data_IF_957092535190
#
_entry.id   IF_957092535190
#
_cell.length_a   1.000
_cell.length_b   1.000
_cell.length_c   1.000
_cell.angle_alpha   90.00
_cell.angle_beta   90.00
_cell.angle_gamma   90.00
#
_symmetry.space_group_name_H-M   'P 1'
#
loop_
_entity.id
_entity.type
_entity.pdbx_description
1 polymer ?
#
# COMPACT_ATOMS: atom_id res chain seq x y z
N UNK A 1 1.99 6.38 28.81
CA UNK A 1 0.94 7.05 27.62
C UNK A 1 0.70 6.22 27.17
N UNK A 2 -0.22 5.61 27.00
CA UNK A 2 -1.14 4.60 26.20
C UNK A 2 -1.39 5.03 24.89
N UNK A 3 -0.62 5.22 23.90
CA UNK A 3 -1.14 5.99 22.73
C UNK A 3 -2.14 4.73 22.22
N UNK A 4 -3.89 4.86 22.15
CA UNK A 4 -4.44 4.32 21.64
C UNK A 4 -4.43 4.00 20.40
N UNK A 5 -3.99 3.17 19.73
CA UNK A 5 -3.62 2.60 18.37
C UNK A 5 -4.74 3.25 17.61
N UNK A 6 -4.86 4.29 16.45
CA UNK A 6 -5.75 4.71 15.88
C UNK A 6 -6.05 3.43 14.89
N UNK A 7 -7.46 2.65 14.93
CA UNK A 7 -7.84 1.55 14.06
C UNK A 7 -8.08 2.55 12.62
N UNK A 8 -7.36 2.05 11.71
CA UNK A 8 -7.16 2.36 10.60
C UNK A 8 -8.62 1.61 9.52
N UNK A 9 -9.58 2.12 9.09
CA UNK A 9 -10.18 1.67 7.88
C UNK A 9 -9.98 0.59 7.15
N UNK A 10 -8.93 1.18 6.64
CA UNK A 10 -8.22 0.84 5.29
C UNK A 10 -6.42 0.86 5.44
N UNK A 11 -5.39 -0.08 4.99
CA UNK A 11 -4.05 0.68 5.11
C UNK A 11 -4.08 2.15 4.48
N UNK A 12 -4.70 2.20 3.27
CA UNK A 12 -3.76 3.41 2.49
C UNK A 12 -4.26 4.75 4.08
N UNK A 13 -4.94 4.95 4.60
CA UNK A 13 -4.85 6.01 5.94
C UNK A 13 -3.29 6.19 6.56
N UNK A 14 -3.50 4.68 6.97
CA UNK A 14 -2.08 4.22 7.58
C UNK A 14 -0.69 4.71 6.92
N UNK A 15 -0.61 4.07 5.62
CA UNK A 15 0.27 4.44 4.88
C UNK A 15 0.84 5.90 4.57
N UNK A 16 -0.25 6.68 4.32
CA UNK A 16 -0.12 8.07 4.32
C UNK A 16 0.44 8.73 5.32
N UNK A 17 -0.25 8.57 6.77
CA UNK A 17 0.13 8.96 7.69
C UNK A 17 1.95 8.95 7.74
N UNK A 18 2.23 7.65 7.56
CA UNK A 18 3.40 7.17 8.19
C UNK A 18 4.37 7.92 6.81
N UNK A 19 4.07 8.49 5.66
CA UNK A 19 4.54 9.00 4.77
C UNK A 19 4.91 10.57 5.09
N UNK A 20 3.57 10.93 5.95
CA UNK A 20 3.60 12.27 6.57
C UNK A 20 3.21 12.88 5.35
N UNK A 21 1.82 12.89 4.75
CA UNK A 21 1.29 13.50 3.71
C UNK A 21 -0.46 13.60 4.66
N UNK A 22 -0.81 15.45 4.67
CA UNK A 22 -1.93 15.24 4.76
C UNK A 22 -3.02 14.53 3.18
N UNK A 23 -4.12 15.04 3.34
CA UNK A 23 -5.05 14.24 2.04
C UNK A 23 -4.52 15.61 1.05
N UNK A 24 -4.45 17.14 1.89
CA UNK A 24 -4.49 18.10 0.84
C UNK A 24 -3.19 17.71 0.30
N UNK A 25 -1.87 17.82 0.84
CA UNK A 25 -0.80 17.57 0.03
C UNK A 25 -0.52 16.44 -0.56
N UNK A 26 -1.19 15.25 -0.10
CA UNK A 26 -1.04 14.05 -1.66
C UNK A 26 -1.28 13.93 -2.36
N UNK A 27 -3.33 14.88 -2.49
CA UNK A 27 -4.19 15.16 -3.66
C UNK A 27 -2.81 15.84 -4.28
N UNK A 28 -2.19 16.84 -3.93
CA UNK A 28 -1.35 18.15 -4.79
C UNK A 28 -0.38 16.77 -5.86
N UNK A 29 0.40 15.96 -5.60
CA UNK A 29 1.34 14.88 -6.04
C UNK A 29 0.53 14.25 -6.88
N UNK A 30 -0.84 14.06 -6.83
CA UNK A 30 -1.05 12.57 -7.46
C UNK A 30 -2.01 13.55 -8.22
N UNK A 31 -2.19 12.36 -9.61
CA UNK A 31 -2.75 12.75 -10.96
C UNK A 31 -4.17 12.40 -10.86
N UNK A 32 -5.06 13.13 -10.71
CA UNK A 32 -6.85 12.77 -10.99
C UNK A 32 -7.43 12.63 -9.74
N UNK A 33 -7.15 12.45 -8.72
CA UNK A 33 -7.72 11.84 -7.22
C UNK A 33 -7.43 13.69 -6.29
N UNK A 34 -8.60 13.60 -6.04
CA UNK A 34 -9.07 14.69 -5.18
C UNK A 34 -9.10 14.85 -3.62
N UNK A 35 -8.64 15.13 -2.87
CA UNK A 35 -8.29 14.84 -1.05
C UNK A 35 -10.24 14.36 -0.61
N UNK A 36 -10.99 14.53 -0.93
CA UNK A 36 -12.36 14.00 -0.84
C UNK A 36 -12.58 12.36 -1.24
N UNK A 37 -11.67 12.29 -2.62
CA UNK A 37 -11.47 10.29 -3.44
C UNK A 37 -10.49 9.85 -2.23
N UNK A 38 -9.26 10.94 -1.84
CA UNK A 38 -8.75 10.13 -0.91
C UNK A 38 -9.46 9.49 0.48
N UNK A 39 -10.21 10.21 1.14
CA UNK A 39 -10.90 10.33 2.17
C UNK A 39 -11.90 8.74 2.03
N UNK A 40 -12.74 8.79 1.06
CA UNK A 40 -13.57 7.66 0.56
C UNK A 40 -12.94 6.27 0.49
N UNK A 41 -11.60 6.39 -0.41
CA UNK A 41 -10.88 5.63 -0.42
C UNK A 41 -10.33 4.87 1.28
N UNK A 42 -9.75 6.07 1.68
CA UNK A 42 -9.36 5.54 2.95
C UNK A 42 -10.15 5.06 4.40
N UNK A 43 -11.87 5.38 4.42
CA UNK A 43 -12.49 4.76 4.90
C UNK A 43 -13.55 3.76 4.27
N UNK A 44 -12.90 2.86 3.01
CA UNK A 44 -13.36 1.71 2.28
C UNK A 44 -14.82 2.37 1.68
N UNK A 45 -15.25 3.73 1.70
CA UNK A 45 -16.60 4.07 1.22
C UNK A 45 -16.56 4.05 -0.28
N UNK A 46 -15.16 3.79 -1.40
CA UNK A 46 -14.78 4.16 -2.43
C UNK A 46 -13.89 2.67 -2.82
N UNK A 47 -13.56 2.12 -3.68
CA UNK A 47 -13.07 1.53 -4.17
C UNK A 47 -11.72 2.01 -5.14
N UNK A 48 -10.93 1.83 -4.62
CA UNK A 48 -9.72 2.86 -5.30
C UNK A 48 -9.93 2.33 -6.88
N UNK A 49 -9.67 3.35 -7.70
CA UNK A 49 -9.16 2.65 -9.46
C UNK A 49 -7.39 1.86 -9.44
N UNK A 50 -7.13 0.94 -10.55
CA UNK A 50 -5.78 0.71 -10.13
C UNK A 50 -4.81 1.70 -10.29
N UNK A 51 -4.90 2.42 -11.54
CA UNK A 51 -4.02 3.35 -11.20
C UNK A 51 -4.09 4.68 -10.34
N UNK A 52 -4.83 4.80 -9.88
CA UNK A 52 -4.69 5.40 -8.42
C UNK A 52 -3.80 4.45 -7.62
N UNK A 53 -4.38 3.17 -7.68
CA UNK A 53 -3.40 2.78 -6.31
C UNK A 53 -1.77 2.69 -6.74
N UNK A 54 -1.15 2.64 -8.22
CA UNK A 54 -0.33 2.05 -8.07
C UNK A 54 0.76 3.89 -7.60
N UNK A 55 -0.28 4.83 -8.24
CA UNK A 55 0.68 6.34 -7.59
C UNK A 55 0.55 6.58 -5.75
N UNK A 56 -0.98 5.89 -5.46
CA UNK A 56 -0.07 5.72 -3.88
C UNK A 56 0.47 5.30 -3.53
N UNK A 57 0.35 3.94 -3.93
CA UNK A 57 1.96 2.99 -3.60
C UNK A 57 3.12 3.61 -3.57
N UNK A 58 3.90 4.29 -4.78
CA UNK A 58 4.68 5.11 -5.40
C UNK A 58 4.93 6.45 -4.01
N UNK A 59 3.97 7.16 -4.08
CA UNK A 59 4.02 8.63 -3.45
C UNK A 59 3.82 8.10 -1.68
N UNK A 60 3.79 7.31 -1.24
CA UNK A 60 3.70 6.35 0.19
C UNK A 60 5.05 5.77 0.44
N UNK A 61 5.42 5.50 -0.93
CA UNK A 61 6.56 4.09 -0.70
C UNK A 61 6.12 3.05 -0.12
N UNK A 62 4.96 2.61 -0.34
CA UNK A 62 4.12 1.23 0.06
C UNK A 62 3.42 0.48 -0.88
N UNK A 63 4.66 -0.49 -1.61
CA UNK A 63 3.83 -1.49 -2.18
C UNK A 63 3.14 -2.43 -1.94
N UNK A 64 3.08 -2.36 -0.46
CA UNK A 64 1.80 -3.33 -0.21
C UNK A 64 0.27 -3.11 -0.28
N UNK A 65 0.25 -2.03 -0.88
CA UNK A 65 -0.71 -1.01 -0.96
C UNK A 65 -1.57 -1.69 -2.74
N UNK A 66 -0.55 -2.44 -3.06
CA UNK A 66 -0.96 -2.93 -4.54
C UNK A 66 -1.48 -4.54 -4.36
N UNK A 67 -0.77 -5.18 -3.36
CA UNK A 67 -1.43 -6.18 -2.81
C UNK A 67 -2.55 -6.33 -2.02
N UNK A 68 -2.87 -5.24 -1.33
CA UNK A 68 -3.78 -5.17 -0.88
C UNK A 68 -5.65 -4.95 -1.12
N UNK A 69 -5.21 -4.32 -2.49
CA UNK A 69 -5.84 -3.89 -3.63
C UNK A 69 -6.27 -5.02 -4.47
N UNK A 70 -5.47 -5.86 -4.55
CA UNK A 70 -5.89 -7.11 -5.42
C UNK A 70 -6.35 -8.01 -4.81
N UNK A 71 -6.19 -8.46 -3.67
CA UNK A 71 -6.30 -9.69 -2.56
C UNK A 71 -7.83 -8.95 -1.98
N UNK A 72 -8.09 -7.83 -1.62
CA UNK A 72 -9.43 -7.54 -1.13
C UNK A 72 -10.15 -6.62 -1.65
N UNK A 73 -9.89 -5.92 -2.77
CA UNK A 73 -10.85 -4.77 -3.64
C UNK A 73 -10.91 -5.13 -4.88
N UNK A 74 -10.09 -5.58 -5.76
CA UNK A 74 -9.91 -6.26 -7.28
C UNK A 74 -10.69 -7.36 -7.06
N UNK A 75 -11.86 -7.29 -8.04
CA UNK A 75 -12.90 -8.48 -8.60
C UNK A 75 -12.33 -9.75 -8.74
N UNK A 76 -11.08 -9.31 -10.17
CA UNK A 76 -10.63 -10.76 -10.48
C UNK A 76 -9.94 -10.81 -9.82
N UNK A 77 -8.97 -10.22 -8.63
CA UNK A 77 -7.87 -10.29 -7.59
C UNK A 77 -8.47 -11.41 -6.75
N UNK A 78 -10.00 -11.26 -5.85
CA UNK A 78 -10.20 -11.70 -5.26
C UNK A 78 -10.91 -13.18 -5.23
N UNK A 79 -11.43 -13.48 -6.86
CA UNK A 79 -11.37 -14.72 -8.04
C UNK A 79 -10.37 -15.62 -7.94
N UNK A 80 -9.16 -14.88 -8.13
CA UNK A 80 -8.02 -15.78 -9.04
C UNK A 80 -7.01 -15.59 -8.20
N UNK A 81 -6.69 -14.55 -6.91
CA UNK A 81 -5.37 -14.25 -6.57
C UNK A 81 -5.31 -14.89 -4.81
N UNK A 82 -4.70 -15.74 -4.63
CA UNK A 82 -5.07 -16.72 -3.32
C UNK A 82 -4.30 -15.67 -2.18
N UNK A 83 -5.14 -15.30 -1.02
CA UNK A 83 -4.40 -14.97 -0.01
C UNK A 83 -3.13 -15.58 0.94
N UNK A 84 -1.68 -15.26 0.54
CA UNK A 84 -0.83 -16.17 1.26
C UNK A 84 -0.58 -15.82 2.76
N UNK A 85 -0.26 -16.53 3.26
CA UNK A 85 0.46 -16.36 5.07
C UNK A 85 1.45 -16.64 4.32
N UNK A 86 2.55 -15.82 5.04
CA UNK A 86 3.99 -16.42 4.89
C UNK A 86 4.44 -17.53 5.33
N UNK A 87 3.85 -17.92 6.57
CA UNK A 87 3.79 -18.75 7.97
C UNK A 87 2.95 -20.00 6.78
N UNK A 88 2.78 -20.12 5.59
CA UNK A 88 2.24 -20.97 5.11
C UNK A 88 3.16 -21.30 3.43
N UNK A 89 3.92 -20.10 3.74
CA UNK A 89 4.87 -21.35 2.64
C UNK A 89 6.12 -21.77 3.27
N UNK A 90 6.25 -22.60 2.12
CA UNK A 90 7.92 -23.91 2.28
C UNK A 90 9.07 -22.56 2.48
N UNK A 91 9.56 -23.33 3.11
CA UNK A 91 10.68 -22.24 4.02
C UNK A 91 11.52 -21.88 2.84
N UNK A 92 11.68 -22.45 1.73
CA UNK A 92 12.53 -22.33 0.26
C UNK A 92 11.88 -21.10 -0.43
N UNK A 93 10.67 -20.85 -0.22
CA UNK A 93 9.73 -19.81 -1.03
C UNK A 93 9.95 -18.34 -0.06
N UNK A 94 9.94 -18.73 1.55
CA UNK A 94 9.88 -17.32 2.49
C UNK A 94 11.46 -16.70 2.18
N UNK A 95 12.68 -17.69 2.11
CA UNK A 95 14.05 -17.19 1.70
C UNK A 95 14.03 -16.52 0.84
N UNK A 96 13.48 -16.45 -0.94
CA UNK A 96 13.04 -15.98 -1.82
C UNK A 96 12.25 -14.77 -1.20
N UNK A 97 11.71 -14.09 -1.00
CA UNK A 97 10.95 -12.98 -0.66
C UNK A 97 11.39 -12.33 0.36
N UNK A 98 12.26 -12.98 1.44
CA UNK A 98 13.39 -12.26 2.22
C UNK A 98 14.35 -11.83 0.91
N UNK A 99 14.94 -11.98 0.37
CA UNK A 99 15.86 -11.81 -0.76
C UNK A 99 15.40 -10.00 -1.49
N UNK A 100 14.10 -10.52 -1.38
CA UNK A 100 13.24 -9.71 -2.73
C UNK A 100 13.31 -8.30 -2.19
N UNK A 101 12.69 -8.49 -1.01
CA UNK A 101 12.59 -7.15 -0.01
C UNK A 101 14.00 -6.76 0.37
N UNK A 102 15.12 -7.43 0.19
CA UNK A 102 16.83 -6.64 0.70
C UNK A 102 17.58 -6.04 -0.56
N UNK A 103 16.60 -6.67 -2.35
CA UNK A 103 16.78 -6.03 -3.23
C UNK A 103 16.38 -4.44 -3.70
N UNK A 104 15.01 -4.41 -3.46
CA UNK A 104 14.51 -3.12 -3.70
C UNK A 104 14.91 -2.30 -2.29
N UNK A 105 14.96 -2.80 -0.85
CA UNK A 105 16.38 -1.54 0.15
C UNK A 105 17.62 -1.16 -0.77
N UNK A 106 18.20 -2.02 -1.10
CA UNK A 106 19.57 -1.99 -1.95
C UNK A 106 19.71 -1.06 -3.30
N UNK A 107 18.84 -1.13 -4.16
CA UNK A 107 18.26 -0.58 -5.06
C UNK A 107 17.83 1.23 -5.01
N UNK A 108 17.45 1.39 -3.88
CA UNK A 108 16.79 2.80 -3.14
C UNK A 108 18.35 3.37 -2.81
N UNK A 109 19.10 3.01 -2.19
CA UNK A 109 20.04 3.59 -1.34
C UNK A 109 21.36 3.80 -2.93
N UNK A 110 21.46 3.06 -3.85
CA UNK A 110 22.33 3.42 -4.80
C UNK A 110 21.91 4.60 -5.91
N UNK A 111 20.63 5.25 -5.26
CA UNK A 111 20.49 6.32 -6.60
C UNK A 111 20.60 7.48 -5.90
N UNK A 112 21.43 7.17 -4.31
CA UNK A 112 22.03 8.58 -3.81
C UNK A 112 23.07 8.87 -3.90
N UNK A 113 23.97 9.08 -4.83
CA UNK A 113 24.96 9.37 -5.10
C UNK A 113 25.89 9.94 -6.66
#
# INVERSE_FOLDING_TARGET
>A
MNKQKKEFQTPYEEYRVKAGYTRESASEELNGISPDKIYRIEKGKQTAEPDIVLQLADLYHAPELCNYHCTHKCEIGQKYIPQVDVQDLPNDASIFIGQVKHLEFDLIRNQSH
#
